data_IF_642135787095
#
_entry.id   IF_642135787095
#
_cell.length_a   1.000
_cell.length_b   1.000
_cell.length_c   1.000
_cell.angle_alpha   90.00
_cell.angle_beta   90.00
_cell.angle_gamma   90.00
#
_symmetry.space_group_name_H-M   'P 1'
#
loop_
_entity.id
_entity.type
_entity.pdbx_description
1 polymer ?
#
# COMPACT_ATOMS: atom_id res chain seq x y z
N UNK A 1 -32.95 -33.12 -3.67
CA UNK A 1 -32.00 -32.84 -4.52
C UNK A 1 -30.84 -31.73 -3.75
N UNK A 2 -29.06 -32.63 -3.76
CA UNK A 2 -28.36 -31.73 -3.12
C UNK A 2 -28.07 -30.83 -3.79
N UNK A 3 -28.34 -29.14 -3.06
CA UNK A 3 -27.84 -28.00 -3.70
C UNK A 3 -26.39 -28.48 -4.23
N UNK A 4 -26.16 -27.73 -5.30
CA UNK A 4 -25.02 -27.57 -6.13
C UNK A 4 -24.02 -26.72 -5.36
N UNK A 5 -22.84 -27.25 -4.70
CA UNK A 5 -22.62 -26.02 -3.77
C UNK A 5 -21.27 -25.43 -4.81
N UNK A 6 -21.85 -23.93 -4.37
CA UNK A 6 -21.02 -22.46 -5.42
C UNK A 6 -19.91 -22.92 -4.73
N UNK A 7 -18.79 -22.55 -5.73
CA UNK A 7 -17.41 -21.74 -5.19
C UNK A 7 -17.47 -20.75 -5.23
N UNK A 8 -16.86 -20.11 -3.73
CA UNK A 8 -17.14 -18.62 -3.69
C UNK A 8 -15.98 -18.58 -4.38
N UNK A 9 -15.88 -16.91 -4.99
CA UNK A 9 -14.74 -16.66 -5.31
C UNK A 9 -13.75 -15.85 -4.37
N UNK A 10 -12.59 -15.97 -4.57
CA UNK A 10 -11.76 -15.90 -3.24
C UNK A 10 -10.85 -14.15 -3.63
N UNK A 11 -11.20 -14.54 -5.00
CA UNK A 11 -10.06 -12.58 -5.73
C UNK A 11 -11.67 -12.05 -6.55
N UNK A 12 -11.89 -10.39 -6.79
CA UNK A 12 -12.34 -9.76 -7.24
C UNK A 12 -11.62 -8.60 -7.59
N UNK A 13 -11.36 -8.31 -9.63
CA UNK A 13 -10.72 -7.07 -10.06
C UNK A 13 -11.56 -6.14 -9.08
N UNK A 14 -10.94 -4.92 -9.22
CA UNK A 14 -11.66 -3.48 -8.84
C UNK A 14 -11.10 -3.06 -10.37
N UNK A 15 -12.51 -2.57 -10.88
CA UNK A 15 -12.70 -2.08 -11.78
C UNK A 15 -12.47 -0.65 -11.95
N UNK A 16 -11.25 -0.09 -12.61
CA UNK A 16 -11.33 1.36 -12.16
C UNK A 16 -11.88 2.59 -12.92
N UNK A 17 -12.91 1.89 -13.92
CA UNK A 17 -14.19 2.83 -14.02
C UNK A 17 -15.33 2.06 -13.00
N UNK A 18 -15.60 3.37 -12.46
CA UNK A 18 -16.70 2.66 -11.31
C UNK A 18 -16.47 3.05 -10.36
N UNK A 19 -17.22 2.72 -9.11
CA UNK A 19 -17.17 2.85 -7.27
C UNK A 19 -17.11 1.59 -6.68
N UNK A 20 -15.87 1.29 -6.14
CA UNK A 20 -15.20 2.50 -5.45
C UNK A 20 -13.75 2.97 -6.30
N UNK A 21 -13.58 2.11 -7.45
CA UNK A 21 -12.74 2.17 -8.28
C UNK A 21 -12.06 3.29 -8.58
N UNK A 22 -12.54 4.32 -8.59
CA UNK A 22 -12.48 5.58 -9.09
C UNK A 22 -11.61 6.23 -8.45
N UNK A 23 -11.94 5.89 -7.07
CA UNK A 23 -11.26 6.82 -6.14
C UNK A 23 -10.13 6.18 -5.11
N UNK A 24 -10.03 4.65 -5.73
CA UNK A 24 -9.03 3.57 -5.20
C UNK A 24 -7.72 4.49 -6.23
N UNK A 25 -8.37 4.26 -7.40
CA UNK A 25 -7.28 4.56 -8.50
C UNK A 25 -6.85 5.76 -8.36
N UNK A 26 -7.33 6.96 -8.27
CA UNK A 26 -7.01 8.46 -7.93
C UNK A 26 -6.14 8.40 -6.84
N UNK A 27 -6.60 7.61 -5.72
CA UNK A 27 -5.39 7.70 -4.18
C UNK A 27 -4.16 6.97 -4.71
N UNK A 28 -4.37 6.13 -5.72
CA UNK A 28 -3.00 5.14 -6.10
C UNK A 28 -2.10 5.88 -6.44
N UNK A 29 -2.53 6.63 -8.12
CA UNK A 29 -1.96 7.30 -8.42
C UNK A 29 -1.26 8.83 -8.14
N UNK A 30 -2.14 9.35 -7.39
CA UNK A 30 -1.31 10.32 -6.29
C UNK A 30 -0.24 9.66 -5.57
N UNK A 31 -0.18 8.71 -4.97
CA UNK A 31 0.87 8.16 -3.98
C UNK A 31 1.68 7.65 -4.84
N UNK A 32 1.75 7.31 -6.14
CA UNK A 32 2.99 6.98 -7.05
C UNK A 32 3.49 8.11 -7.36
N UNK A 33 2.64 9.21 -7.53
CA UNK A 33 3.28 10.41 -8.06
C UNK A 33 4.29 11.50 -7.37
N UNK A 34 3.44 10.71 -5.72
CA UNK A 34 4.28 12.07 -4.48
C UNK A 34 5.38 10.79 -3.87
N UNK A 35 4.81 9.44 -3.64
CA UNK A 35 6.06 8.74 -3.33
C UNK A 35 6.92 7.56 -3.64
N UNK A 36 6.28 7.22 -4.82
CA UNK A 36 7.06 5.91 -5.76
C UNK A 36 7.26 6.44 -7.26
N UNK A 37 7.87 7.65 -7.39
CA UNK A 37 8.15 7.73 -8.96
C UNK A 37 8.87 6.68 -9.48
N UNK A 38 9.62 5.87 -9.22
CA UNK A 38 10.23 4.87 -9.99
C UNK A 38 9.08 3.76 -10.43
N UNK A 39 8.01 3.74 -9.86
CA UNK A 39 6.67 3.05 -10.28
C UNK A 39 5.74 3.96 -11.11
N UNK A 40 6.02 5.35 -11.81
CA UNK A 40 4.99 6.39 -12.45
C UNK A 40 5.30 5.98 -13.96
N UNK A 41 5.63 4.72 -14.18
CA UNK A 41 5.74 3.95 -15.60
C UNK A 41 4.70 2.48 -15.38
N UNK A 42 4.83 1.96 -14.33
CA UNK A 42 4.00 0.63 -14.09
C UNK A 42 2.79 0.63 -14.05
N UNK A 43 2.40 -0.21 -15.01
CA UNK A 43 0.96 -0.59 -15.05
C UNK A 43 0.53 -1.46 -13.82
N UNK A 44 -0.30 -1.06 -12.47
CA UNK A 44 -0.94 -1.44 -11.45
C UNK A 44 -2.49 -1.58 -11.32
N UNK A 45 -2.85 -2.98 -10.96
CA UNK A 45 -4.03 -3.31 -10.60
C UNK A 45 -4.07 -3.53 -9.69
N UNK A 46 -5.51 -3.20 -9.39
CA UNK A 46 -6.54 -3.37 -7.62
C UNK A 46 -7.20 -4.53 -7.89
N UNK A 47 -7.46 -5.25 -6.96
CA UNK A 47 -8.00 -6.11 -6.57
C UNK A 47 -8.58 -6.44 -4.94
N UNK A 48 -9.75 -6.91 -4.62
CA UNK A 48 -10.01 -7.36 -3.93
C UNK A 48 -10.05 -9.16 -3.20
N UNK A 49 -9.60 -9.13 -2.40
CA UNK A 49 -9.23 -10.15 -1.42
C UNK A 49 -10.64 -10.63 -0.72
N UNK A 50 -11.18 -11.67 -0.79
CA UNK A 50 -12.82 -12.11 -0.34
C UNK A 50 -12.23 -13.29 0.94
N UNK A 51 -11.47 -13.43 1.37
CA UNK A 51 -11.37 -15.24 1.65
C UNK A 51 -10.03 -14.70 2.96
N UNK A 52 -9.08 -14.20 2.89
CA UNK A 52 -8.04 -14.59 3.87
C UNK A 52 -8.70 -13.87 5.44
N UNK A 53 -8.01 -15.03 6.39
CA UNK A 53 -8.44 -14.86 7.35
C UNK A 53 -7.56 -14.74 8.27
N UNK A 54 -7.61 -14.11 9.29
CA UNK A 54 -6.56 -13.85 10.57
C UNK A 54 -5.52 -15.28 10.38
N UNK A 55 -4.42 -15.56 10.98
CA UNK A 55 -3.52 -16.45 11.33
C UNK A 55 -4.05 -16.89 12.78
N UNK A 56 -3.52 -18.03 13.19
CA UNK A 56 -3.91 -18.76 14.81
C UNK A 56 -3.34 -17.62 15.67
N UNK A 57 -2.53 -16.44 15.81
CA UNK A 57 -1.92 -15.15 16.20
C UNK A 57 -2.98 -14.29 16.57
N UNK A 58 -4.34 -14.53 14.95
CA UNK A 58 -4.94 -13.07 15.06
C UNK A 58 -4.49 -12.16 14.11
N UNK A 59 -3.23 -12.59 13.33
CA UNK A 59 -2.81 -11.20 12.43
C UNK A 59 -3.58 -11.88 11.12
N UNK A 60 -3.61 -10.56 10.50
CA UNK A 60 -4.14 -10.67 9.02
C UNK A 60 -3.42 -9.65 7.82
N UNK A 61 -3.25 -10.58 6.93
CA UNK A 61 -3.10 -9.69 5.89
C UNK A 61 -4.18 -9.14 4.93
N UNK A 62 -3.66 -7.59 5.61
CA UNK A 62 -4.55 -6.54 4.60
C UNK A 62 -4.38 -5.88 3.54
N UNK A 63 -2.96 -5.89 2.72
CA UNK A 63 -2.75 -5.95 1.21
C UNK A 63 -1.74 -6.96 1.10
N UNK A 64 -1.49 -7.41 -0.37
CA UNK A 64 -0.19 -8.14 -1.21
C UNK A 64 -0.16 -7.41 -2.15
N UNK A 65 1.12 -6.43 -2.49
CA UNK A 65 1.54 -6.87 -4.20
C UNK A 65 2.18 -8.10 -4.71
N UNK A 66 1.48 -8.36 -5.43
CA UNK A 66 1.86 -9.18 -6.40
C UNK A 66 2.28 -8.75 -7.87
N UNK A 67 3.68 -9.04 -7.97
CA UNK A 67 4.26 -8.50 -9.29
C UNK A 67 3.76 -10.22 -10.38
N UNK A 68 3.15 -9.00 -11.00
CA UNK A 68 2.48 -10.12 -12.20
C UNK A 68 4.04 -11.23 -13.22
N UNK A 69 3.64 -12.45 -13.48
CA UNK A 69 4.69 -12.93 -14.08
C UNK A 69 4.64 -13.11 -15.72
N UNK A 70 5.83 -13.23 -16.41
CA UNK A 70 6.11 -13.21 -17.88
C UNK A 70 5.17 -13.45 -18.51
N UNK A 71 4.40 -14.63 -18.77
CA UNK A 71 3.29 -15.06 -19.41
C UNK A 71 1.93 -14.14 -18.89
N UNK A 72 1.54 -14.38 -18.09
CA UNK A 72 0.78 -13.00 -17.25
C UNK A 72 0.39 -11.38 -17.89
N UNK A 73 1.77 -11.16 -17.58
CA UNK A 73 2.23 -9.89 -18.55
C UNK A 73 2.30 -9.46 -19.82
N UNK A 74 1.92 -10.63 -20.52
CA UNK A 74 1.67 -11.17 -22.54
C UNK A 74 0.24 -10.95 -22.03
N UNK A 75 -0.72 -11.38 -21.38
CA UNK A 75 -1.94 -11.28 -21.81
C UNK A 75 -3.01 -10.12 -20.78
N UNK A 76 -2.56 -9.37 -19.55
CA UNK A 76 -3.47 -8.53 -19.17
C UNK A 76 -2.53 -7.54 -19.01
N UNK A 77 -1.54 -6.79 -19.48
CA UNK A 77 -0.46 -5.60 -19.39
C UNK A 77 -0.32 -4.88 -18.00
N UNK A 78 -0.04 -5.88 -17.07
CA UNK A 78 -0.13 -4.88 -15.85
C UNK A 78 1.23 -5.71 -15.55
N UNK A 79 1.93 -4.91 -14.51
CA UNK A 79 3.43 -5.35 -13.65
C UNK A 79 3.39 -5.58 -12.34
N UNK A 80 2.17 -4.69 -11.75
CA UNK A 80 1.41 -5.50 -10.17
C UNK A 80 -0.04 -5.63 -10.76
N UNK A 81 -0.17 -6.52 -9.02
CA UNK A 81 -1.75 -6.46 -8.75
C UNK A 81 -1.49 -6.44 -7.00
N UNK A 82 -1.91 -5.15 -6.43
CA UNK A 82 -1.86 -4.79 -5.34
C UNK A 82 -3.58 -5.26 -4.95
N UNK A 83 -3.59 -6.31 -4.23
CA UNK A 83 -4.26 -6.94 -3.44
C UNK A 83 -4.89 -6.45 -2.10
N UNK A 84 -6.27 -6.24 -1.97
CA UNK A 84 -6.04 -5.74 -0.55
C UNK A 84 -7.69 -6.66 0.04
N UNK A 85 -7.45 -6.62 1.29
CA UNK A 85 -8.84 -7.34 2.28
C UNK A 85 -10.16 -6.49 2.19
N UNK A 86 -10.71 -7.10 1.34
CA UNK A 86 -12.22 -6.17 0.88
C UNK A 86 -12.42 -5.78 2.58
N UNK A 87 -13.02 -6.90 3.55
CA UNK A 87 -13.56 -6.81 4.96
C UNK A 87 -13.26 -5.71 5.92
N UNK A 88 -11.42 -5.88 6.02
CA UNK A 88 -10.85 -4.62 6.16
C UNK A 88 -10.82 -3.01 5.49
N UNK A 89 -11.22 -2.72 4.48
CA UNK A 89 -11.13 -1.59 2.95
C UNK A 89 -12.46 -1.32 3.93
N UNK A 90 -13.35 -1.58 3.92
CA UNK A 90 -14.72 -1.10 3.84
C UNK A 90 -15.15 -1.47 5.16
N UNK A 91 -14.47 -1.47 5.87
CA UNK A 91 -15.11 -1.52 7.54
C UNK A 91 -15.13 0.01 7.99
N UNK A 92 -16.13 0.50 8.99
CA UNK A 92 -16.63 2.16 8.88
C UNK A 92 -15.49 2.62 10.05
N UNK A 93 -14.89 1.76 10.63
CA UNK A 93 -13.76 2.34 11.45
C UNK A 93 -12.28 2.83 10.49
N UNK A 94 -12.39 2.40 9.62
CA UNK A 94 -11.00 1.97 9.00
C UNK A 94 -11.22 3.91 8.09
N UNK A 95 -10.13 4.56 8.40
CA UNK A 95 -9.99 5.54 7.98
C UNK A 95 -9.32 5.96 6.65
N UNK A 96 -9.43 7.08 6.16
CA UNK A 96 -9.30 6.95 4.51
C UNK A 96 -7.38 7.52 4.80
N UNK A 97 -7.09 7.83 5.72
CA UNK A 97 -5.24 8.12 5.98
C UNK A 97 -4.90 6.55 6.38
N UNK A 98 -5.82 5.52 6.86
CA UNK A 98 -5.50 4.16 7.06
C UNK A 98 -5.47 3.70 5.65
N UNK A 99 -6.35 3.94 4.99
CA UNK A 99 -6.47 3.13 3.22
C UNK A 99 -5.56 3.48 2.74
N UNK A 100 -4.98 4.51 2.75
CA UNK A 100 -3.54 5.39 2.05
C UNK A 100 -2.57 4.96 2.27
N UNK A 101 -2.58 4.88 3.79
CA UNK A 101 -1.07 3.89 4.59
C UNK A 101 -1.27 3.00 3.76
N UNK A 102 -2.35 1.84 4.10
CA UNK A 102 -2.05 0.34 3.17
C UNK A 102 -1.43 0.64 1.80
N UNK A 103 -2.15 1.08 1.40
CA UNK A 103 -1.84 1.20 -0.31
C UNK A 103 -0.37 1.17 -0.95
N UNK A 104 -0.43 2.69 0.62
CA UNK A 104 1.37 3.33 -0.18
C UNK A 104 2.44 2.51 0.80
N UNK A 105 2.02 1.58 1.40
CA UNK A 105 3.09 -0.26 1.71
C UNK A 105 3.00 -0.83 1.16
N UNK A 106 1.79 -1.11 -0.32
CA UNK A 106 1.46 -2.15 -0.54
C UNK A 106 2.70 -1.51 -1.81
N UNK A 107 2.54 -0.26 -2.20
CA UNK A 107 3.79 0.44 -3.14
C UNK A 107 4.86 0.33 -3.04
N UNK A 108 5.45 0.30 -1.72
CA UNK A 108 6.54 0.19 -1.53
C UNK A 108 7.00 -1.35 -1.67
N UNK A 109 6.60 -1.81 -1.67
CA UNK A 109 6.99 -3.76 -2.26
C UNK A 109 7.62 -3.20 -4.04
N UNK A 110 7.19 -2.70 -4.35
CA UNK A 110 7.24 -2.82 -6.02
C UNK A 110 8.45 -1.86 -6.13
N UNK A 111 9.30 -2.61 -7.28
CA UNK A 111 10.85 -1.87 -7.33
C UNK A 111 11.27 -1.58 -8.55
N UNK A 112 11.78 -0.84 -9.26
CA UNK A 112 12.97 -1.00 -10.29
C UNK A 112 13.70 -2.51 -10.06
N UNK A 113 13.95 -3.26 -11.21
CA UNK A 113 15.12 -4.22 -11.20
C UNK A 113 16.05 -3.10 -12.48
N UNK A 114 17.39 -3.27 -11.01
CA UNK A 114 18.40 -2.32 -11.76
C UNK A 114 19.84 -3.91 -12.12
N UNK A 115 20.39 -3.10 -12.90
CA UNK A 115 21.75 -3.92 -13.46
C UNK A 115 22.32 -3.87 -12.24
N UNK A 116 24.09 -4.29 -12.72
CA UNK A 116 25.33 -3.66 -12.18
C UNK A 116 25.29 -2.67 -12.19
N UNK A 117 25.07 -1.78 -13.09
CA UNK A 117 25.40 -0.28 -13.08
C UNK A 117 24.51 0.64 -12.16
N UNK A 118 23.42 -0.06 -12.06
CA UNK A 118 22.15 0.85 -11.51
C UNK A 118 21.21 1.73 -11.98
N UNK A 119 21.49 1.19 -13.35
CA UNK A 119 20.43 0.71 -14.49
C UNK A 119 19.05 0.32 -14.15
N UNK A 120 18.27 1.22 -14.92
CA UNK A 120 17.12 0.27 -14.79
C UNK A 120 16.98 -0.51 -15.74
N UNK A 121 16.82 -2.13 -15.77
CA UNK A 121 16.59 -3.19 -16.40
C UNK A 121 15.23 -2.90 -17.82
N UNK A 122 15.58 -3.13 -18.94
CA UNK A 122 14.29 -3.21 -19.55
C UNK A 122 14.31 -4.57 -20.35
N UNK A 123 12.87 -5.14 -20.65
CA UNK A 123 12.63 -6.19 -21.56
C UNK A 123 13.09 -6.03 -22.92
N UNK A 124 12.95 -6.86 -23.73
CA UNK A 124 12.97 -7.11 -25.54
C UNK A 124 12.63 -5.70 -25.79
N UNK A 125 11.15 -5.05 -25.19
CA UNK A 125 10.40 -4.40 -25.80
C UNK A 125 10.62 -2.84 -25.42
N UNK A 126 11.66 -2.85 -24.61
CA UNK A 126 11.81 -1.13 -24.30
C UNK A 126 10.77 -1.15 -22.65
N UNK A 127 9.93 -2.06 -22.17
CA UNK A 127 9.38 -2.00 -20.79
C UNK A 127 9.87 -2.16 -19.42
N UNK A 128 10.44 -1.47 -19.01
CA UNK A 128 10.72 -1.86 -17.51
C UNK A 128 11.11 -2.82 -16.99
N UNK A 129 11.24 -3.56 -16.51
CA UNK A 129 11.63 -5.05 -15.38
C UNK A 129 11.30 -4.64 -14.03
N UNK A 130 10.30 -4.94 -13.17
CA UNK A 130 10.21 -4.96 -12.15
C UNK A 130 10.69 -5.81 -10.83
N UNK A 131 10.29 -5.21 -9.75
CA UNK A 131 11.00 -6.55 -8.95
C UNK A 131 9.84 -6.29 -7.67
N UNK A 132 9.88 -7.22 -6.75
CA UNK A 132 9.32 -7.39 -5.30
C UNK A 132 10.40 -6.82 -4.39
N UNK A 133 10.62 -6.07 -3.25
CA UNK A 133 11.36 -5.68 -2.19
C UNK A 133 10.47 -6.22 -0.90
N UNK A 134 11.14 -6.75 0.10
CA UNK A 134 10.78 -7.08 1.14
C UNK A 134 10.80 -5.97 1.88
N UNK A 135 9.48 -6.03 3.21
CA UNK A 135 9.72 -4.95 4.42
C UNK A 135 11.40 -4.71 4.93
N UNK A 136 11.50 -3.40 5.26
CA UNK A 136 12.49 -3.38 5.83
C UNK A 136 12.82 -3.52 7.30
N UNK A 137 11.73 -4.74 7.89
CA UNK A 137 11.91 -5.11 9.41
C UNK A 137 10.81 -5.53 9.50
N UNK A 138 11.11 -7.26 9.53
CA UNK A 138 10.49 -8.29 10.32
C UNK A 138 11.09 -9.11 12.04
N UNK A 139 10.93 -8.14 12.65
CA UNK A 139 11.41 -8.78 13.73
C UNK A 139 10.52 -8.97 15.00
N UNK A 140 10.93 -9.75 16.18
CA UNK A 140 10.01 -9.91 17.33
C UNK A 140 9.98 -8.57 18.26
N UNK A 141 8.51 -8.35 19.14
CA UNK A 141 8.41 -7.23 19.96
C UNK A 141 9.53 -7.89 20.83
N UNK A 142 9.46 -8.43 21.44
CA UNK A 142 10.29 -9.28 22.84
C UNK A 142 11.63 -8.95 22.51
N UNK A 143 12.29 -8.84 21.35
CA UNK A 143 13.77 -8.79 20.82
C UNK A 143 13.98 -6.82 21.13
N UNK A 144 12.81 -6.38 20.31
CA UNK A 144 13.32 -4.94 20.47
C UNK A 144 13.39 -4.35 21.75
N UNK A 145 12.28 -4.68 22.64
CA UNK A 145 12.06 -4.64 24.38
C UNK A 145 12.77 -5.38 24.95
N UNK A 146 13.70 -5.70 24.57
CA UNK A 146 15.09 -6.50 25.70
C UNK A 146 16.35 -5.53 24.96
N UNK A 147 16.46 -5.40 24.22
CA UNK A 147 17.90 -5.28 23.36
C UNK A 147 17.54 -3.97 22.71
N UNK A 148 16.51 -2.98 22.19
CA UNK A 148 16.40 -1.70 21.56
C UNK A 148 16.74 -1.97 20.32
N UNK A 149 17.43 -0.96 19.55
CA UNK A 149 17.19 -0.85 18.10
C UNK A 149 19.00 -1.40 17.78
N UNK A 150 19.03 -2.71 17.70
CA UNK A 150 20.19 -3.32 17.88
C UNK A 150 21.08 -3.42 16.11
N UNK A 151 19.63 -3.43 15.16
CA UNK A 151 20.05 -3.41 13.68
C UNK A 151 19.43 -1.66 13.12
N UNK A 152 20.36 -1.75 11.98
CA UNK A 152 20.30 -0.50 11.49
C UNK A 152 19.37 -0.36 10.76
N UNK A 153 18.11 -0.88 10.35
CA UNK A 153 17.04 -0.87 9.90
C UNK A 153 15.76 -0.29 11.13
N UNK A 154 16.34 -1.39 12.47
CA UNK A 154 15.53 -0.69 13.33
C UNK A 154 15.64 0.64 13.64
N UNK A 155 16.81 1.28 13.41
CA UNK A 155 17.21 2.97 14.16
C UNK A 155 16.53 3.58 12.71
N UNK A 156 16.81 3.03 11.99
CA UNK A 156 15.86 3.73 10.48
C UNK A 156 14.58 3.82 10.47
N UNK A 157 14.01 2.86 11.04
CA UNK A 157 12.65 2.80 11.47
C UNK A 157 12.24 3.82 12.24
N UNK A 158 12.72 3.66 13.39
CA UNK A 158 12.37 4.31 14.37
C UNK A 158 12.86 6.14 14.42
N UNK A 159 14.13 6.28 13.56
CA UNK A 159 13.78 7.61 13.33
C UNK A 159 12.66 8.05 12.03
N UNK A 160 12.36 7.25 11.56
CA UNK A 160 11.05 7.47 10.44
C UNK A 160 9.70 7.79 11.40
N UNK A 161 9.67 6.59 12.50
CA UNK A 161 8.58 7.46 13.39
C UNK A 161 8.46 8.54 13.98
N UNK A 162 9.63 8.98 14.52
CA UNK A 162 9.99 10.26 15.00
C UNK A 162 9.71 11.36 14.44
N UNK A 163 10.18 11.10 12.95
CA UNK A 163 10.06 12.37 11.67
C UNK A 163 8.45 12.65 11.76
N UNK A 164 7.35 11.40 11.69
CA UNK A 164 6.00 11.35 11.59
C UNK A 164 5.18 12.17 12.51
N UNK A 165 5.76 11.83 13.66
CA UNK A 165 5.50 12.65 15.41
C UNK A 165 5.54 13.95 15.04
N UNK A 166 6.44 14.45 14.56
CA UNK A 166 7.05 15.91 14.88
C UNK A 166 5.96 16.41 13.38
N UNK A 167 6.02 15.96 12.57
CA UNK A 167 5.24 16.56 11.53
C UNK A 167 3.27 16.47 12.17
N UNK A 168 3.03 15.83 12.72
CA UNK A 168 1.89 15.87 13.48
C UNK A 168 1.58 17.04 14.35
N UNK A 169 2.67 17.83 14.86
CA UNK A 169 2.76 18.94 15.83
C UNK A 169 2.32 20.19 14.98
N UNK A 170 2.84 20.30 14.07
CA UNK A 170 2.18 21.79 13.41
C UNK A 170 0.68 21.99 13.18
N UNK A 171 -0.42 21.28 13.24
CA UNK A 171 -1.31 21.69 12.86
C UNK A 171 -2.43 21.72 14.01
N UNK A 172 -2.07 23.40 14.37
CA UNK A 172 -3.23 23.89 15.36
C UNK A 172 -4.43 24.19 14.54
N UNK A 173 -5.95 23.76 15.16
CA UNK A 173 -6.73 24.44 14.74
C UNK A 173 -6.78 25.79 14.48
N UNK A 174 -7.02 26.73 13.41
CA UNK A 174 -7.61 28.33 13.75
C UNK A 174 -8.74 28.28 14.32
N UNK A 175 -8.45 29.23 15.57
CA UNK A 175 -9.40 29.57 16.66
C UNK A 175 -10.14 30.86 15.93
N UNK A 176 -10.81 30.66 14.86
CA UNK A 176 -11.82 31.38 14.75
C UNK A 176 -12.42 32.77 15.29
N UNK A 177 -11.81 33.92 14.34
CA UNK A 177 -11.95 35.46 14.47
C UNK A 177 -13.83 35.44 15.13
N UNK A 178 -14.01 35.85 16.53
CA UNK A 178 -14.57 35.99 17.68
C UNK A 178 -14.83 37.58 16.75
N UNK A 179 -16.16 38.23 16.34
CA UNK A 179 -16.64 39.38 15.93
C UNK A 179 -15.82 40.86 17.14
N UNK A 180 -15.71 41.74 16.01
CA UNK A 180 -15.23 42.87 16.68
C UNK A 180 -16.66 43.74 17.57
N UNK A 181 -16.74 44.09 18.86
CA UNK A 181 -17.64 44.78 19.43
C UNK A 181 -17.54 46.10 18.47
N UNK A 182 -18.40 46.38 17.91
CA UNK A 182 -18.65 48.13 18.12
C UNK A 182 -18.97 48.85 18.72
N UNK A 183 -18.52 50.15 19.58
CA UNK A 183 -18.99 50.67 20.29
C UNK A 183 -19.30 51.92 20.07
N UNK A 184 -20.48 52.62 20.42
CA UNK A 184 -21.00 53.42 20.17
C UNK A 184 -20.71 54.90 20.14
#
# INVERSE_FOLDING_TARGET
MKDAKQKKLNYKLIEREGAPGEKMYALLDELVVEHHEELAQARIALAWNLSWKPDVDGRATLGKCKRVGNLERELMDYDFVIILLREFWEEIAVTDEQRAALLDHELCHGALKLDKDGEPVEDERGRKVYRTRKHDIAEFTEIVARHGCYKRDLEDFAQALQRSKQGSLFRKPDQDSGPRAVKS
#
